data_IF_728202703292
#
_entry.id   IF_728202703292
#
_cell.length_a   1.000
_cell.length_b   1.000
_cell.length_c   1.000
_cell.angle_alpha   90.00
_cell.angle_beta   90.00
_cell.angle_gamma   90.00
#
_symmetry.space_group_name_H-M   'P 1'
#
loop_
_entity.id
_entity.type
_entity.pdbx_description
1 polymer ?
#
# COMPACT_ATOMS: atom_id res chain seq x y z
N UNK A 1 -41.03 -12.57 13.78
CA UNK A 1 -40.83 -12.19 11.76
C UNK A 1 -39.55 -11.75 11.98
N UNK A 2 -39.24 -12.77 10.54
CA UNK A 2 -37.49 -12.20 10.27
C UNK A 2 -37.47 -11.32 9.76
N UNK A 3 -36.45 -10.50 10.87
CA UNK A 3 -35.86 -8.98 10.38
C UNK A 3 -35.21 -9.49 9.27
N UNK A 4 -35.41 -9.32 7.87
CA UNK A 4 -34.68 -8.97 6.86
C UNK A 4 -33.70 -7.85 6.90
N UNK A 5 -32.76 -8.38 6.55
CA UNK A 5 -31.07 -7.50 6.44
C UNK A 5 -31.05 -7.20 5.25
N UNK A 6 -31.80 -7.17 4.13
CA UNK A 6 -31.42 -6.05 2.63
C UNK A 6 -33.06 -6.42 1.93
N UNK A 7 -33.79 -5.03 1.42
CA UNK A 7 -34.80 -5.44 0.13
C UNK A 7 -35.31 -6.27 -0.59
N UNK A 8 -36.50 -7.09 0.11
CA UNK A 8 -36.90 -7.56 -1.10
C UNK A 8 -37.41 -7.31 -2.01
N UNK A 9 -37.06 -7.37 -3.30
CA UNK A 9 -37.45 -7.84 -4.50
C UNK A 9 -38.62 -8.58 -4.70
N UNK A 10 -40.03 -8.02 -6.12
CA UNK A 10 -40.72 -9.00 -6.30
C UNK A 10 -40.29 -9.69 -7.52
N UNK A 11 -40.95 -10.65 -7.97
CA UNK A 11 -40.68 -11.81 -9.31
C UNK A 11 -40.61 -11.18 -10.28
N UNK A 12 -41.23 -9.76 -10.57
CA UNK A 12 -40.96 -8.93 -11.72
C UNK A 12 -39.59 -7.79 -12.15
N UNK A 13 -39.24 -7.42 -10.37
CA UNK A 13 -38.68 -6.43 -10.01
C UNK A 13 -36.95 -7.34 -10.51
N UNK A 14 -37.00 -8.66 -10.02
CA UNK A 14 -36.24 -9.53 -10.14
C UNK A 14 -35.39 -9.77 -11.08
N UNK A 15 -36.70 -10.34 -11.96
CA UNK A 15 -36.28 -10.65 -13.61
C UNK A 15 -35.55 -9.06 -14.26
N UNK A 16 -36.18 -8.31 -13.87
CA UNK A 16 -35.40 -6.80 -14.67
C UNK A 16 -34.17 -6.78 -14.14
N UNK A 17 -33.70 -6.90 -12.98
CA UNK A 17 -32.54 -6.91 -12.31
C UNK A 17 -31.43 -8.09 -12.39
N UNK A 18 -32.02 -9.21 -13.05
CA UNK A 18 -31.50 -10.35 -13.25
C UNK A 18 -30.92 -10.21 -14.69
N UNK A 19 -31.57 -9.30 -15.53
CA UNK A 19 -31.64 -9.23 -16.94
C UNK A 19 -30.89 -8.32 -17.79
N UNK A 20 -30.72 -6.93 -16.38
CA UNK A 20 -29.85 -5.69 -16.24
C UNK A 20 -28.43 -6.30 -16.09
N UNK A 21 -27.91 -6.61 -15.07
CA UNK A 21 -27.38 -7.15 -14.68
C UNK A 21 -26.17 -8.05 -14.04
N UNK A 22 -26.67 -9.73 -14.92
CA UNK A 22 -26.27 -10.41 -14.29
C UNK A 22 -26.34 -11.78 -15.73
N UNK A 23 -27.45 -11.59 -16.40
CA UNK A 23 -27.64 -12.42 -17.84
C UNK A 23 -27.13 -11.38 -18.72
N UNK A 24 -26.69 -11.54 -19.77
CA UNK A 24 -26.42 -11.03 -21.31
C UNK A 24 -26.98 -11.87 -22.17
N UNK A 25 -27.38 -10.86 -23.33
CA UNK A 25 -27.77 -11.32 -24.73
C UNK A 25 -29.41 -11.66 -24.29
N UNK A 26 -29.14 -13.48 -25.38
CA UNK A 26 -30.35 -14.45 -25.48
C UNK A 26 -30.59 -14.74 -24.34
N UNK A 27 -30.24 -14.80 -23.37
CA UNK A 27 -30.29 -15.72 -21.82
C UNK A 27 -30.72 -14.36 -21.37
N UNK A 28 -30.56 -13.00 -20.99
CA UNK A 28 -31.70 -12.35 -20.40
C UNK A 28 -32.59 -11.97 -21.00
N UNK A 29 -33.25 -11.83 -22.80
CA UNK A 29 -34.22 -11.15 -23.29
C UNK A 29 -34.90 -13.13 -23.15
N UNK A 30 -35.07 -14.07 -22.75
CA UNK A 30 -35.50 -15.37 -22.62
C UNK A 30 -36.06 -15.48 -21.26
N UNK A 31 -35.40 -15.28 -20.50
CA UNK A 31 -36.26 -14.96 -18.57
C UNK A 31 -37.18 -14.47 -18.77
N UNK A 32 -38.26 -14.61 -17.90
CA UNK A 32 -39.59 -14.39 -17.93
C UNK A 32 -39.99 -15.08 -16.24
N UNK A 33 -40.84 -14.01 -15.92
CA UNK A 33 -41.64 -14.58 -14.12
C UNK A 33 -41.88 -16.03 -14.66
N UNK A 34 -42.00 -17.03 -14.97
CA UNK A 34 -42.83 -18.14 -15.16
C UNK A 34 -41.53 -18.86 -15.08
N UNK A 35 -39.97 -18.32 -15.14
CA UNK A 35 -39.47 -18.86 -15.05
C UNK A 35 -38.84 -19.49 -13.59
N UNK A 36 -39.07 -18.30 -12.88
CA UNK A 36 -39.05 -18.07 -11.08
C UNK A 36 -39.91 -18.27 -10.55
N UNK A 37 -41.65 -18.13 -10.67
CA UNK A 37 -42.64 -18.43 -9.96
C UNK A 37 -43.48 -19.01 -10.81
N UNK A 38 -44.59 -19.73 -10.24
CA UNK A 38 -44.53 -20.31 -8.78
C UNK A 38 -43.43 -21.19 -8.51
N UNK A 39 -42.78 -22.32 -9.82
CA UNK A 39 -42.01 -23.13 -9.44
C UNK A 39 -41.04 -22.75 -10.54
N UNK A 40 -39.86 -22.17 -9.71
CA UNK A 40 -38.53 -22.16 -10.28
C UNK A 40 -37.79 -23.15 -10.88
N UNK A 41 -37.69 -22.62 -12.41
CA UNK A 41 -36.70 -23.84 -13.13
C UNK A 41 -35.35 -23.75 -12.41
N UNK A 42 -34.55 -25.08 -12.26
CA UNK A 42 -33.44 -25.65 -11.72
C UNK A 42 -32.44 -25.02 -12.66
N UNK A 43 -32.51 -25.74 -13.96
CA UNK A 43 -31.30 -25.20 -14.85
C UNK A 43 -30.85 -23.62 -15.30
N UNK A 44 -32.26 -22.51 -14.83
CA UNK A 44 -32.69 -21.01 -15.13
C UNK A 44 -31.76 -20.53 -14.03
N UNK A 45 -32.05 -21.41 -13.00
CA UNK A 45 -31.65 -20.71 -11.68
C UNK A 45 -29.68 -20.80 -11.68
N UNK A 46 -29.54 -22.16 -12.22
CA UNK A 46 -28.33 -22.12 -12.10
C UNK A 46 -27.40 -21.47 -13.13
N UNK A 47 -27.72 -21.04 -14.01
CA UNK A 47 -27.00 -20.12 -15.11
C UNK A 47 -27.03 -18.91 -14.46
N UNK A 48 -27.86 -18.37 -13.86
CA UNK A 48 -28.38 -17.23 -12.78
C UNK A 48 -26.97 -17.30 -11.50
N UNK A 49 -26.98 -18.31 -11.01
CA UNK A 49 -26.17 -18.35 -9.79
C UNK A 49 -24.93 -18.17 -10.39
N UNK A 50 -24.36 -19.08 -11.33
CA UNK A 50 -22.94 -19.43 -12.07
C UNK A 50 -22.67 -17.73 -12.41
N UNK A 51 -23.44 -17.06 -13.47
CA UNK A 51 -23.03 -15.60 -13.88
C UNK A 51 -23.17 -14.59 -13.11
N UNK A 52 -23.53 -14.53 -11.82
CA UNK A 52 -23.48 -14.22 -10.47
C UNK A 52 -21.66 -14.09 -9.69
N UNK A 53 -21.48 -15.80 -9.59
CA UNK A 53 -20.21 -15.87 -9.17
C UNK A 53 -19.34 -15.78 -10.40
N UNK A 54 -19.03 -15.81 -11.58
CA UNK A 54 -18.33 -14.80 -12.84
C UNK A 54 -18.22 -13.92 -12.46
N UNK A 55 -19.32 -12.57 -12.42
CA UNK A 55 -19.24 -11.21 -12.35
C UNK A 55 -18.56 -10.91 -10.99
N UNK A 56 -18.56 -11.94 -10.08
CA UNK A 56 -18.23 -11.39 -8.55
C UNK A 56 -16.90 -11.64 -8.03
N UNK A 57 -16.67 -13.08 -8.50
CA UNK A 57 -15.15 -14.10 -8.44
C UNK A 57 -14.18 -13.69 -9.54
N UNK A 58 -14.71 -13.63 -10.72
CA UNK A 58 -14.20 -13.48 -11.75
C UNK A 58 -14.14 -15.52 -12.23
N UNK A 59 -14.57 -15.80 -11.94
CA UNK A 59 -14.87 -17.45 -12.18
C UNK A 59 -14.93 -17.88 -13.67
N UNK A 60 -14.54 -18.85 -14.21
CA UNK A 60 -14.39 -19.17 -15.31
C UNK A 60 -15.83 -20.79 -15.87
N UNK A 61 -16.11 -20.79 -16.36
CA UNK A 61 -16.78 -21.88 -16.86
C UNK A 61 -16.11 -23.18 -16.63
N UNK A 62 -14.59 -23.23 -16.99
CA UNK A 62 -13.85 -24.47 -16.63
C UNK A 62 -13.80 -24.71 -15.15
N UNK A 63 -13.74 -23.78 -14.27
CA UNK A 63 -13.75 -23.97 -12.61
C UNK A 63 -14.64 -24.47 -12.45
N UNK A 64 -15.80 -24.96 -12.70
CA UNK A 64 -17.24 -25.40 -12.33
C UNK A 64 -17.13 -26.95 -12.58
N UNK A 65 -15.59 -27.37 -13.64
CA UNK A 65 -15.91 -28.53 -13.67
C UNK A 65 -14.50 -29.08 -13.52
N UNK A 66 -14.24 -28.51 -12.71
CA UNK A 66 -12.55 -29.14 -11.57
C UNK A 66 -12.71 -30.36 -10.87
N UNK A 67 -12.56 -31.50 -11.13
CA UNK A 67 -12.50 -32.38 -9.78
C UNK A 67 -11.74 -32.07 -8.47
N UNK A 68 -11.96 -32.63 -7.10
CA UNK A 68 -10.83 -32.39 -6.06
C UNK A 68 -10.01 -33.20 -6.46
N UNK A 69 -8.59 -32.84 -6.46
CA UNK A 69 -7.39 -34.19 -6.06
C UNK A 69 -7.54 -35.24 -5.62
N UNK A 70 -8.33 -35.22 -4.29
CA UNK A 70 -8.43 -36.06 -2.96
C UNK A 70 -9.72 -37.04 -3.52
N UNK A 71 -10.68 -37.05 -4.58
CA UNK A 71 -11.48 -37.66 -4.83
C UNK A 71 -11.04 -38.74 -5.97
N UNK A 72 -10.73 -40.13 -4.85
CA UNK A 72 -11.11 -41.31 -5.40
C UNK A 72 -11.56 -42.03 -6.67
N UNK A 73 -11.96 -41.69 -7.36
CA UNK A 73 -13.22 -41.71 -8.32
C UNK A 73 -12.47 -42.93 -9.42
N UNK A 74 -13.34 -44.32 -9.67
CA UNK A 74 -13.00 -44.89 -10.27
C UNK A 74 -13.32 -44.73 -12.16
N UNK A 75 -14.30 -43.49 -11.91
CA UNK A 75 -14.52 -43.77 -13.37
C UNK A 75 -14.57 -41.81 -13.60
N UNK A 76 -13.65 -40.48 -13.94
CA UNK A 76 -13.87 -39.47 -13.93
C UNK A 76 -14.93 -38.88 -14.46
N UNK A 77 -14.57 -39.42 -15.56
CA UNK A 77 -15.81 -38.96 -16.68
C UNK A 77 -17.72 -38.75 -16.42
N UNK A 78 -17.59 -39.97 -15.79
CA UNK A 78 -19.53 -40.18 -15.46
C UNK A 78 -19.66 -39.00 -14.15
N UNK A 79 -18.46 -38.61 -14.12
CA UNK A 79 -19.05 -37.09 -12.63
C UNK A 79 -18.85 -36.05 -13.39
N UNK A 80 -18.78 -35.65 -14.92
CA UNK A 80 -18.66 -34.23 -15.89
C UNK A 80 -19.88 -33.88 -15.64
N UNK A 81 -21.11 -34.46 -15.29
CA UNK A 81 -22.32 -33.78 -15.52
C UNK A 81 -22.86 -33.24 -13.68
N UNK A 82 -22.40 -34.27 -12.64
CA UNK A 82 -22.32 -34.10 -11.40
C UNK A 82 -21.15 -32.47 -10.95
N UNK A 83 -20.04 -32.66 -11.39
CA UNK A 83 -18.83 -31.49 -11.31
C UNK A 83 -19.93 -30.27 -10.31
N UNK A 84 -20.35 -29.69 -11.77
CA UNK A 84 -20.85 -28.35 -12.31
C UNK A 84 -21.97 -27.99 -10.77
N UNK A 85 -22.51 -28.90 -10.11
CA UNK A 85 -24.28 -28.86 -9.43
C UNK A 85 -22.89 -28.68 -8.28
N UNK A 86 -21.98 -29.73 -7.95
CA UNK A 86 -21.00 -29.93 -6.61
C UNK A 86 -20.36 -28.59 -6.75
N UNK A 87 -19.72 -27.76 -7.42
CA UNK A 87 -18.77 -26.65 -7.39
C UNK A 87 -19.41 -25.42 -7.13
N UNK A 88 -20.94 -25.56 -8.04
CA UNK A 88 -21.89 -24.41 -7.80
C UNK A 88 -22.10 -24.27 -6.05
N UNK A 89 -22.62 -25.61 -5.70
CA UNK A 89 -22.84 -25.81 -4.52
C UNK A 89 -22.25 -25.06 -3.65
N UNK A 90 -20.77 -25.14 -3.48
CA UNK A 90 -19.32 -24.91 -2.68
C UNK A 90 -19.19 -23.72 -2.89
N UNK A 91 -18.61 -22.83 -4.22
CA UNK A 91 -18.95 -21.53 -4.31
C UNK A 91 -20.37 -20.43 -3.62
N UNK A 92 -21.58 -20.64 -4.10
CA UNK A 92 -22.40 -20.37 -3.62
C UNK A 92 -22.78 -20.38 -1.37
N UNK A 93 -22.30 -21.52 -0.98
CA UNK A 93 -22.21 -21.27 -0.03
C UNK A 93 -21.42 -20.41 1.04
N UNK A 94 -20.01 -20.12 -0.05
CA UNK A 94 -19.26 -19.22 0.81
C UNK A 94 -19.74 -17.74 -0.27
N UNK A 95 -20.42 -17.49 -1.06
CA UNK A 95 -21.26 -16.38 -1.78
C UNK A 95 -22.01 -15.52 -0.73
N UNK A 96 -23.36 -16.89 -0.46
CA UNK A 96 -24.59 -16.06 -0.40
C UNK A 96 -24.72 -15.62 0.83
N UNK A 97 -23.83 -15.91 2.07
CA UNK A 97 -23.57 -15.22 3.55
C UNK A 97 -22.75 -13.92 3.42
N UNK A 98 -22.06 -13.48 2.36
CA UNK A 98 -21.64 -11.97 2.34
C UNK A 98 -23.06 -11.66 1.15
N UNK A 99 -23.68 -12.18 0.99
CA UNK A 99 -25.19 -11.51 0.36
C UNK A 99 -26.75 -11.42 1.34
N UNK A 100 -26.02 -11.60 2.68
CA UNK A 100 -26.43 -11.76 3.84
C UNK A 100 -27.48 -13.14 4.12
N UNK A 101 -27.31 -14.16 3.31
CA UNK A 101 -28.11 -15.17 3.34
C UNK A 101 -27.18 -16.31 3.71
N UNK A 102 -27.41 -16.82 5.02
CA UNK A 102 -26.82 -17.86 5.66
C UNK A 102 -27.33 -19.11 6.17
N UNK A 103 -28.78 -19.63 5.26
CA UNK A 103 -29.24 -20.95 5.43
C UNK A 103 -29.32 -21.54 3.99
N UNK A 104 -28.72 -21.17 3.19
CA UNK A 104 -28.69 -22.26 1.82
C UNK A 104 -28.46 -23.23 1.91
N UNK A 105 -28.85 -24.38 1.12
CA UNK A 105 -28.85 -25.74 1.00
C UNK A 105 -28.46 -26.52 -0.52
N UNK A 106 -28.33 -27.61 -0.59
CA UNK A 106 -28.41 -28.25 -2.15
C UNK A 106 -29.18 -28.55 -2.24
N UNK A 107 -30.68 -28.54 -1.74
CA UNK A 107 -32.02 -28.70 -1.90
C UNK A 107 -32.68 -27.46 -2.80
N UNK A 108 -31.43 -26.37 -2.33
CA UNK A 108 -32.12 -25.19 -2.93
C UNK A 108 -31.37 -25.39 -4.83
N UNK A 109 -31.00 -25.60 -5.07
CA UNK A 109 -30.34 -26.27 -6.11
C UNK A 109 -30.92 -26.73 -6.99
N UNK A 110 -30.73 -28.17 -6.42
CA UNK A 110 -31.89 -29.22 -6.68
C UNK A 110 -33.20 -29.62 -7.29
N UNK A 111 -34.16 -28.32 -5.87
CA UNK A 111 -35.44 -28.63 -5.51
C UNK A 111 -35.62 -27.35 -5.46
N UNK A 112 -35.72 -25.77 -5.95
CA UNK A 112 -35.86 -24.76 -5.94
C UNK A 112 -37.38 -23.99 -5.67
N UNK A 113 -37.03 -23.88 -4.08
CA UNK A 113 -38.30 -23.37 -4.12
C UNK A 113 -38.89 -21.80 -3.93
N UNK A 114 -39.75 -21.14 -4.61
CA UNK A 114 -40.34 -20.14 -5.29
C UNK A 114 -39.96 -18.86 -4.32
N UNK A 115 -40.11 -18.96 -2.94
CA UNK A 115 -40.29 -17.72 -1.62
C UNK A 115 -38.88 -17.93 -1.44
N UNK A 116 -37.87 -19.18 -1.16
CA UNK A 116 -36.17 -19.04 -1.08
C UNK A 116 -35.75 -18.11 -2.46
N UNK A 117 -36.03 -19.31 -3.44
CA UNK A 117 -35.46 -18.41 -4.70
C UNK A 117 -35.58 -16.89 -4.81
N UNK A 118 -36.60 -16.22 -4.57
CA UNK A 118 -36.71 -14.90 -4.65
C UNK A 118 -36.03 -14.02 -3.34
N UNK A 119 -35.80 -14.34 -2.39
CA UNK A 119 -34.94 -14.21 -1.13
C UNK A 119 -33.83 -14.20 -1.68
N UNK A 120 -33.09 -15.35 -1.76
CA UNK A 120 -31.74 -15.20 -2.27
C UNK A 120 -31.17 -14.53 -3.79
N UNK A 121 -32.00 -14.56 -4.75
CA UNK A 121 -31.73 -13.63 -6.26
C UNK A 121 -31.73 -12.30 -5.71
N UNK A 122 -32.70 -11.36 -4.29
CA UNK A 122 -33.03 -10.28 -3.92
C UNK A 122 -31.51 -9.70 -3.14
N UNK A 123 -31.35 -10.95 -2.23
CA UNK A 123 -29.30 -10.97 -2.00
C UNK A 123 -28.49 -10.53 -2.68
N UNK A 124 -28.53 -11.43 -4.05
CA UNK A 124 -27.41 -11.18 -4.72
C UNK A 124 -27.96 -10.09 -5.40
N UNK A 125 -28.98 -9.70 -6.06
CA UNK A 125 -28.82 -8.31 -6.63
C UNK A 125 -28.64 -7.56 -5.42
N UNK A 126 -28.78 -6.98 -4.34
CA UNK A 126 -27.85 -6.00 -3.67
C UNK A 126 -26.90 -5.70 -3.13
N UNK A 127 -26.11 -6.85 -3.52
CA UNK A 127 -24.79 -7.18 -3.36
C UNK A 127 -23.98 -6.30 -4.29
N UNK A 128 -25.03 -6.50 -5.63
CA UNK A 128 -24.18 -6.35 -6.76
C UNK A 128 -24.43 -5.49 -7.09
N UNK A 129 -25.70 -4.31 -6.49
CA UNK A 129 -25.70 -3.23 -6.68
C UNK A 129 -24.73 -2.06 -6.05
N UNK A 130 -24.42 -3.24 -4.60
CA UNK A 130 -23.15 -2.28 -3.74
C UNK A 130 -21.87 -2.44 -4.13
N UNK A 131 -21.52 -3.35 -4.93
CA UNK A 131 -20.24 -3.79 -5.51
C UNK A 131 -20.22 -2.73 -6.53
N UNK A 132 -21.45 -2.55 -7.30
CA UNK A 132 -21.13 -1.66 -8.22
C UNK A 132 -20.75 -0.13 -7.69
N UNK A 133 -21.64 0.06 -7.11
CA UNK A 133 -21.50 1.49 -5.94
C UNK A 133 -20.00 1.51 -5.59
N UNK A 134 -19.65 0.61 -4.91
CA UNK A 134 -18.19 1.07 -4.58
C UNK A 134 -16.65 0.56 -5.58
N UNK A 135 -17.44 -0.02 -6.97
CA UNK A 135 -16.59 0.19 -8.24
C UNK A 135 -15.69 1.50 -8.09
N UNK A 136 -16.50 2.28 -8.55
CA UNK A 136 -15.99 3.74 -8.40
C UNK A 136 -15.03 4.25 -7.96
N UNK A 137 -15.51 4.16 -6.78
CA UNK A 137 -13.67 4.17 -5.62
C UNK A 137 -12.71 3.95 -5.91
N UNK A 138 -13.21 2.19 -6.38
CA UNK A 138 -11.94 1.46 -6.22
C UNK A 138 -10.80 1.73 -7.36
N UNK A 139 -12.06 2.10 -8.42
CA UNK A 139 -11.10 2.53 -9.94
C UNK A 139 -10.50 3.27 -9.78
N UNK A 140 -11.01 4.67 -9.09
CA UNK A 140 -10.20 5.89 -8.58
C UNK A 140 -9.12 5.85 -7.85
N UNK A 141 -8.52 4.90 -7.07
CA UNK A 141 -7.78 4.27 -6.22
C UNK A 141 -6.56 3.43 -7.13
N UNK A 142 -7.21 2.68 -8.00
CA UNK A 142 -6.50 1.67 -8.47
C UNK A 142 -5.94 2.66 -9.71
N UNK A 143 -6.01 3.45 -10.46
CA UNK A 143 -5.85 4.77 -11.05
C UNK A 143 -4.78 5.44 -10.82
N UNK A 144 -4.97 6.02 -9.53
CA UNK A 144 -3.52 6.62 -8.79
C UNK A 144 -2.75 5.89 -8.61
N UNK A 145 -2.87 4.46 -8.41
CA UNK A 145 -1.65 3.82 -8.29
C UNK A 145 -1.15 3.55 -8.98
N UNK A 146 -1.60 2.97 -10.41
CA UNK A 146 -0.95 2.75 -11.48
C UNK A 146 -0.41 3.80 -12.28
N UNK A 147 -1.06 4.85 -12.22
CA UNK A 147 -0.12 6.41 -12.53
C UNK A 147 0.94 6.74 -11.44
N UNK A 148 1.23 6.42 -10.87
CA UNK A 148 2.16 6.63 -9.48
C UNK A 148 3.17 5.81 -9.88
N UNK A 149 3.32 4.24 -10.01
CA UNK A 149 3.98 3.55 -10.84
C UNK A 149 4.25 3.38 -12.18
N UNK A 150 3.73 3.81 -13.30
CA UNK A 150 3.84 4.76 -14.74
C UNK A 150 5.18 5.96 -14.26
N UNK A 151 4.46 6.63 -13.06
CA UNK A 151 5.98 7.70 -13.02
C UNK A 151 6.69 7.08 -12.78
N UNK A 152 6.68 6.82 -11.42
CA UNK A 152 8.29 5.89 -10.72
C UNK A 152 8.76 5.25 -11.95
N UNK A 153 8.53 4.44 -12.97
CA UNK A 153 8.86 3.76 -13.95
C UNK A 153 9.78 4.85 -14.85
N UNK A 154 9.26 6.17 -14.90
CA UNK A 154 9.58 7.19 -15.77
C UNK A 154 10.87 7.54 -15.29
N UNK A 155 10.82 8.33 -14.03
CA UNK A 155 11.93 8.55 -13.49
C UNK A 155 13.28 7.93 -13.09
N UNK A 156 13.07 6.50 -12.94
CA UNK A 156 13.78 5.69 -13.04
C UNK A 156 14.56 5.33 -14.50
N UNK A 157 13.88 5.20 -15.32
CA UNK A 157 14.45 5.51 -16.87
C UNK A 157 15.50 6.69 -17.37
N UNK A 158 14.74 7.58 -16.49
CA UNK A 158 15.38 9.44 -16.71
C UNK A 158 16.55 9.12 -15.64
N UNK A 159 17.20 8.52 -14.78
CA UNK A 159 17.95 8.57 -13.44
C UNK A 159 18.85 7.75 -14.50
N UNK A 160 18.42 6.76 -14.74
CA UNK A 160 19.89 5.56 -15.85
C UNK A 160 20.28 6.56 -16.68
N UNK A 161 19.34 7.31 -17.20
CA UNK A 161 19.92 8.02 -18.97
C UNK A 161 20.53 8.82 -17.95
N UNK A 162 20.37 9.30 -16.84
CA UNK A 162 21.47 10.86 -16.14
C UNK A 162 22.23 10.21 -16.16
N UNK A 163 22.49 8.74 -15.12
CA UNK A 163 23.83 8.20 -15.08
C UNK A 163 25.02 8.20 -16.17
N UNK A 164 24.02 7.17 -17.00
CA UNK A 164 25.01 6.70 -18.10
C UNK A 164 25.51 8.40 -19.25
N UNK A 165 24.94 9.45 -19.15
CA UNK A 165 25.71 10.74 -19.57
C UNK A 165 26.67 11.23 -18.47
N UNK A 166 26.60 11.72 -17.25
CA UNK A 166 27.54 11.36 -16.64
C UNK A 166 28.76 10.77 -16.28
N UNK A 167 28.43 9.46 -16.31
CA UNK A 167 29.86 8.43 -16.76
C UNK A 167 30.68 8.45 -18.11
N UNK A 168 30.21 9.08 -19.12
CA UNK A 168 30.16 10.09 -20.35
C UNK A 168 30.98 10.64 -20.27
N UNK A 169 30.33 12.10 -19.08
CA UNK A 169 31.56 13.21 -19.46
C UNK A 169 32.18 12.94 -17.93
N UNK A 170 32.26 11.86 -17.20
CA UNK A 170 33.14 11.53 -16.64
C UNK A 170 34.56 10.91 -17.21
N UNK A 171 34.37 10.33 -18.25
CA UNK A 171 35.73 9.85 -19.14
C UNK A 171 35.94 10.79 -19.92
N UNK A 172 36.88 10.93 -19.47
CA UNK A 172 37.86 12.21 -20.39
C UNK A 172 38.54 11.16 -21.72
N UNK A 173 37.97 11.19 -23.32
CA UNK A 173 39.13 10.80 -23.61
C UNK A 173 40.51 10.65 -23.91
N UNK A 174 40.84 9.63 -24.12
CA UNK A 174 42.26 9.70 -23.91
C UNK A 174 43.22 10.48 -24.96
N UNK A 175 42.42 10.81 -25.92
CA UNK A 175 43.12 11.69 -27.02
C UNK A 175 43.49 13.08 -26.07
N UNK A 176 42.23 14.11 -25.52
CA UNK A 176 42.18 14.98 -24.83
C UNK A 176 42.80 14.69 -24.07
N UNK A 177 43.12 13.84 -22.47
CA UNK A 177 44.10 13.88 -21.83
C UNK A 177 45.53 13.60 -22.73
N UNK A 178 45.77 13.43 -23.36
CA UNK A 178 47.24 13.14 -24.26
C UNK A 178 47.48 14.68 -25.03
N UNK A 179 46.44 14.92 -25.68
CA UNK A 179 46.35 16.74 -26.02
C UNK A 179 46.92 17.69 -24.84
N UNK A 180 46.00 17.80 -23.71
CA UNK A 180 46.42 18.48 -22.49
C UNK A 180 47.80 18.06 -21.92
N UNK A 181 48.61 16.98 -22.17
CA UNK A 181 49.97 16.38 -21.69
C UNK A 181 50.90 17.18 -22.49
N UNK A 182 50.77 17.07 -23.70
CA UNK A 182 51.37 17.67 -24.97
C UNK A 182 51.39 19.03 -24.97
N UNK A 183 50.45 20.01 -24.96
CA UNK A 183 50.36 21.34 -24.57
C UNK A 183 51.32 21.92 -23.34
N UNK A 184 50.90 20.96 -22.02
CA UNK A 184 50.89 21.16 -20.74
C UNK A 184 52.78 21.09 -21.02
N UNK A 185 53.39 20.20 -21.85
CA UNK A 185 54.70 20.13 -21.84
C UNK A 185 55.23 20.91 -22.67
N UNK A 186 54.82 21.40 -23.88
CA UNK A 186 55.03 22.22 -24.72
C UNK A 186 55.10 24.29 -24.19
N UNK A 187 54.04 24.87 -22.91
CA UNK A 187 54.46 25.46 -21.94
C UNK A 187 55.33 25.49 -21.37
N UNK A 188 55.52 24.00 -20.57
CA UNK A 188 56.69 24.56 -19.80
C UNK A 188 58.42 24.41 -20.28
N UNK A 189 58.18 23.88 -21.76
CA UNK A 189 59.46 24.12 -22.43
C UNK A 189 59.10 25.66 -22.84
N UNK A 190 58.64 26.66 -23.33
CA UNK A 190 58.26 27.96 -23.75
C UNK A 190 58.85 28.80 -22.69
N UNK A 191 58.52 28.73 -21.41
CA UNK A 191 58.46 28.94 -20.10
C UNK A 191 60.23 28.66 -19.62
N UNK A 192 60.54 27.64 -20.05
CA UNK A 192 61.96 27.37 -19.50
C UNK A 192 62.96 28.30 -20.43
N UNK A 193 62.70 28.29 -21.86
CA UNK A 193 63.47 28.83 -22.64
C UNK A 193 63.23 30.68 -22.55
N UNK A 194 61.97 31.02 -22.23
CA UNK A 194 61.98 32.50 -22.03
C UNK A 194 62.75 33.29 -20.72
N UNK A 195 62.47 31.81 -20.14
CA UNK A 195 63.34 32.40 -18.57
C UNK A 195 65.10 32.07 -18.77
N UNK A 196 65.97 31.33 -20.42
CA UNK A 196 66.58 31.70 -20.37
C UNK A 196 67.29 32.82 -20.69
N UNK A 197 66.40 33.16 -21.94
CA UNK A 197 66.85 34.11 -22.87
C UNK A 197 66.35 35.26 -21.96
N UNK A 198 65.40 35.27 -20.88
CA UNK A 198 65.68 36.53 -19.85
C UNK A 198 66.90 36.67 -18.97
N UNK A 199 67.19 35.61 -18.69
CA UNK A 199 68.67 35.25 -18.25
C UNK A 199 69.44 35.81 -18.97
N UNK A 200 69.92 35.16 -20.46
CA UNK A 200 70.87 35.86 -21.10
C UNK A 200 71.12 37.56 -21.53
N UNK A 201 69.42 38.09 -21.68
CA UNK A 201 69.51 39.29 -22.38
C UNK A 201 70.13 40.05 -20.63
N UNK A 202 69.80 39.51 -19.29
CA UNK A 202 69.89 40.51 -18.15
C UNK A 202 71.88 40.19 -17.55
N UNK A 203 72.28 39.35 -18.06
CA UNK A 203 73.96 39.56 -18.18
C UNK A 203 74.40 39.94 -19.29
N UNK A 204 73.99 40.19 -20.36
CA UNK A 204 74.51 41.32 -21.50
C UNK A 204 74.30 42.33 -21.13
N UNK A 205 72.65 42.89 -20.56
CA UNK A 205 72.87 44.06 -20.42
C UNK A 205 73.68 44.48 -18.64
N UNK A 206 74.18 44.08 -18.07
CA UNK A 206 74.88 44.08 -16.81
C UNK A 206 76.18 44.29 -17.58
N UNK A 207 77.10 43.66 -18.31
CA UNK A 207 78.28 43.73 -19.24
C UNK A 207 78.28 44.93 -20.15
N UNK A 208 77.30 44.96 -20.85
CA UNK A 208 76.92 46.42 -21.19
C UNK A 208 77.19 47.58 -20.74
N UNK A 209 75.90 47.62 -19.75
CA UNK A 209 76.27 48.49 -18.17
C UNK A 209 77.98 48.73 -17.64
N UNK A 210 78.53 47.65 -17.56
CA UNK A 210 80.14 47.59 -17.00
C UNK A 210 81.00 48.68 -17.71
N UNK A 211 80.42 48.10 -19.21
CA UNK A 211 81.93 48.69 -20.01
C UNK A 211 80.99 50.13 -20.43
N UNK A 212 79.87 50.63 -20.30
CA UNK A 212 79.39 52.10 -20.28
C UNK A 212 80.39 52.82 -19.19
N UNK A 213 80.34 52.34 -17.64
CA UNK A 213 80.97 52.84 -16.75
C UNK A 213 82.17 53.15 -16.48
N UNK A 214 82.82 51.83 -17.45
CA UNK A 214 84.46 52.23 -17.85
C UNK A 214 84.69 53.20 -18.63
N UNK A 215 83.71 53.52 -19.69
CA UNK A 215 84.21 54.48 -20.18
C UNK A 215 84.30 55.98 -19.77
N UNK A 216 82.88 56.11 -19.27
CA UNK A 216 82.78 57.07 -18.51
C UNK A 216 84.06 57.71 -17.12
N UNK A 217 84.80 57.13 -16.83
CA UNK A 217 85.62 57.09 -15.46
C UNK A 217 86.86 57.18 -16.62
N UNK A 218 87.02 56.66 -17.88
CA UNK A 218 88.13 57.27 -18.72
C UNK A 218 87.57 58.45 -19.48
N UNK A 219 86.42 58.69 -20.01
CA UNK A 219 86.37 60.33 -20.41
C UNK A 219 86.50 61.00 -19.21
N UNK A 220 86.41 61.06 -18.22
CA UNK A 220 86.03 61.75 -17.09
C UNK A 220 87.63 62.17 -16.63
N UNK A 221 88.54 61.22 -16.43
CA UNK A 221 90.22 61.12 -16.05
C UNK A 221 90.52 62.25 -17.18
N UNK A 222 89.85 62.09 -18.41
CA UNK A 222 90.83 62.55 -19.85
C UNK A 222 90.13 64.03 -20.00
N UNK A 223 88.73 64.35 -19.56
CA UNK A 223 88.51 65.40 -19.01
C UNK A 223 88.96 66.44 -18.16
N UNK A 224 89.44 66.08 -16.88
CA UNK A 224 90.02 66.15 -16.04
C UNK A 224 92.11 66.87 -16.32
N UNK A 225 92.54 66.08 -17.50
CA UNK A 225 93.50 66.66 -17.73
C UNK A 225 93.44 67.62 -18.56
N UNK A 226 92.26 67.80 -19.76
CA UNK A 226 92.17 69.12 -20.40
C UNK A 226 91.96 70.24 -19.20
N UNK A 227 91.02 69.82 -18.25
CA UNK A 227 90.95 71.17 -17.05
C UNK A 227 92.03 71.73 -17.04
N UNK A 228 93.18 70.80 -16.50
CA UNK A 228 94.77 71.08 -16.25
C UNK A 228 95.24 72.18 -17.29
N UNK A 229 94.86 72.03 -18.59
CA UNK A 229 95.77 72.94 -19.71
C UNK A 229 95.22 73.96 -19.91
N UNK A 230 93.88 74.00 -19.58
CA UNK A 230 92.73 75.55 -19.56
C UNK A 230 93.12 76.42 -18.75
N UNK A 231 93.57 75.85 -17.46
CA UNK A 231 94.09 77.17 -16.23
C UNK A 231 95.38 77.60 -16.66
N UNK A 232 96.37 76.51 -17.17
CA UNK A 232 97.82 76.85 -17.66
C UNK A 232 97.66 78.17 -19.32
N UNK A 233 96.90 77.83 -20.34
CA UNK A 233 96.48 78.69 -21.13
C UNK A 233 95.70 79.82 -20.71
N UNK A 234 94.89 80.04 -19.65
CA UNK A 234 94.68 81.25 -19.15
C UNK A 234 95.96 82.07 -18.30
N UNK A 235 96.42 81.57 -17.61
CA UNK A 235 97.76 82.36 -17.07
C UNK A 235 98.71 82.90 -18.17
N UNK A 236 98.88 82.72 -19.05
CA UNK A 236 99.30 82.66 -20.33
C UNK A 236 98.51 83.89 -20.82
N UNK A 237 97.45 83.79 -20.73
CA UNK A 237 96.55 84.41 -21.63
C UNK A 237 96.15 86.22 -20.60
N UNK A 238 96.67 86.09 -19.21
CA UNK A 238 96.60 87.40 -18.45
C UNK A 238 97.86 87.94 -19.08
N UNK A 239 99.21 87.21 -19.16
CA UNK A 239 100.08 88.19 -19.48
C UNK A 239 100.35 89.33 -20.77
N UNK A 240 99.38 88.80 -21.71
CA UNK A 240 99.44 89.73 -22.94
C UNK A 240 98.04 90.67 -22.86
N UNK A 241 97.86 91.58 -22.18
CA UNK A 241 97.28 92.40 -21.24
C UNK A 241 97.73 93.45 -21.15
N UNK A 242 98.92 94.19 -21.49
CA UNK A 242 99.35 95.52 -21.72
C UNK A 242 100.08 95.93 -22.66
N UNK A 243 98.78 96.36 -23.95
CA UNK A 243 99.44 97.38 -24.80
C UNK A 243 98.29 97.95 -25.98
N UNK A 244 98.23 99.12 -25.91
CA UNK A 244 97.25 99.93 -27.08
C UNK A 244 95.89 100.18 -27.10
N UNK A 245 95.85 101.52 -26.55
CA UNK A 245 95.09 102.63 -26.94
C UNK A 245 95.09 103.21 -28.38
N UNK A 246 93.74 103.25 -29.35
CA UNK A 246 93.28 104.20 -29.25
C UNK A 246 92.05 104.45 -30.61
N UNK A 247 90.77 105.31 -29.83
CA UNK A 247 90.21 105.07 -31.30
C UNK A 247 90.24 105.32 -32.74
N UNK A 248 89.35 105.65 -33.34
CA UNK A 248 88.49 106.63 -33.75
C UNK A 248 86.82 106.12 -34.07
N UNK A 249 86.08 106.80 -33.60
CA UNK A 249 84.59 106.82 -33.47
C UNK A 249 84.78 107.43 -35.23
N UNK A 250 83.70 106.88 -36.13
CA UNK A 250 83.27 107.69 -37.15
C UNK A 250 82.76 106.76 -38.04
N UNK A 251 82.03 105.14 -37.65
CA UNK A 251 81.72 104.40 -38.46
C UNK A 251 80.51 103.68 -38.17
N UNK A 252 80.39 103.97 -36.41
CA UNK A 252 79.74 103.17 -35.54
C UNK A 252 77.68 103.23 -35.76
N UNK A 253 77.74 104.23 -36.52
CA UNK A 253 76.02 104.72 -36.72
C UNK A 253 75.16 104.08 -37.71
N UNK A 254 75.91 103.51 -38.61
CA UNK A 254 74.96 102.53 -39.81
C UNK A 254 75.31 101.23 -39.67
N UNK A 255 76.12 100.40 -39.11
CA UNK A 255 76.90 99.22 -38.49
C UNK A 255 75.27 98.51 -37.61
N UNK A 256 75.15 99.61 -36.74
CA UNK A 256 74.22 99.49 -35.36
C UNK A 256 72.65 99.33 -36.08
N UNK A 257 72.38 100.15 -36.70
CA UNK A 257 71.10 100.18 -37.40
C UNK A 257 70.54 98.64 -37.91
N UNK A 258 71.82 98.15 -38.91
CA UNK A 258 71.82 96.97 -39.62
C UNK A 258 71.68 95.99 -38.87
N UNK A 259 72.60 95.78 -37.97
CA UNK A 259 72.54 95.11 -36.81
C UNK A 259 71.14 94.89 -35.93
N UNK A 260 70.74 96.21 -35.68
CA UNK A 260 69.56 95.85 -34.96
C UNK A 260 68.42 95.53 -35.90
N UNK A 261 67.95 95.63 -37.49
CA UNK A 261 67.35 95.15 -38.40
C UNK A 261 67.20 93.61 -38.04
N UNK A 262 68.39 93.11 -38.18
CA UNK A 262 69.02 91.58 -38.08
C UNK A 262 68.56 91.29 -37.35
N UNK A 263 68.80 91.96 -36.46
CA UNK A 263 68.36 91.21 -34.74
C UNK A 263 66.99 90.87 -34.82
N UNK A 264 66.61 92.34 -35.06
CA UNK A 264 65.31 92.02 -34.89
C UNK A 264 64.23 90.88 -35.91
N UNK A 265 64.53 90.35 -37.22
CA UNK A 265 64.30 89.46 -38.24
C UNK A 265 64.64 87.99 -37.64
N UNK A 266 66.60 88.17 -37.19
CA UNK A 266 66.65 86.88 -36.33
C UNK A 266 65.46 86.55 -35.16
N UNK A 267 65.11 87.30 -34.10
CA UNK A 267 64.78 87.15 -32.67
C UNK A 267 63.01 86.54 -33.61
N UNK A 268 62.19 87.37 -34.62
CA UNK A 268 61.02 86.92 -35.14
C UNK A 268 61.11 85.64 -35.74
N UNK A 269 62.28 85.35 -36.04
CA UNK A 269 62.30 84.11 -36.92
C UNK A 269 62.24 82.57 -35.90
N UNK A 270 63.04 83.11 -34.88
CA UNK A 270 63.39 82.18 -33.74
C UNK A 270 61.88 82.19 -33.07
N UNK A 271 61.40 82.99 -32.72
CA UNK A 271 59.57 83.28 -32.05
C UNK A 271 58.62 82.32 -33.26
N UNK A 272 58.94 82.60 -35.18
CA UNK A 272 58.26 81.72 -35.39
C UNK A 272 58.22 79.99 -35.44
N UNK A 273 59.75 79.88 -35.16
CA UNK A 273 60.16 78.74 -35.00
C UNK A 273 60.11 77.81 -33.84
N UNK A 274 59.76 78.79 -32.72
CA UNK A 274 59.57 78.24 -31.43
C UNK A 274 57.62 78.26 -31.31
N UNK A 275 57.19 79.00 -32.08
CA UNK A 275 55.46 78.57 -32.23
C UNK A 275 55.45 77.34 -33.13
N UNK A 276 56.29 76.81 -34.23
CA UNK A 276 56.18 75.64 -34.47
C UNK A 276 56.49 74.80 -34.52
N UNK A 277 57.31 74.86 -33.27
CA UNK A 277 58.34 73.88 -32.61
C UNK A 277 56.50 73.08 -31.60
N UNK A 278 56.24 74.11 -30.49
CA UNK A 278 55.00 73.78 -30.05
C UNK A 278 53.83 73.06 -30.40
N UNK A 279 53.49 74.17 -31.67
CA UNK A 279 52.18 73.17 -32.77
C UNK A 279 52.79 71.85 -33.21
N UNK A 280 53.81 71.40 -33.57
CA UNK A 280 53.92 70.31 -34.14
C UNK A 280 54.10 69.26 -32.92
N UNK A 281 54.50 69.50 -31.56
CA UNK A 281 54.56 68.60 -30.57
C UNK A 281 52.94 68.40 -29.83
N UNK A 282 52.19 69.41 -30.32
CA UNK A 282 50.38 69.15 -29.58
C UNK A 282 50.05 68.42 -31.59
N UNK A 283 50.55 68.38 -32.66
CA UNK A 283 50.03 67.78 -33.42
C UNK A 283 50.23 66.25 -33.28
N UNK A 284 51.85 65.79 -32.59
CA UNK A 284 52.16 64.91 -32.88
C UNK A 284 52.01 63.75 -31.61
N UNK A 285 50.90 64.74 -30.98
CA UNK A 285 50.17 63.95 -29.47
C UNK A 285 49.17 63.49 -29.74
N UNK A 286 48.23 64.21 -31.10
CA UNK A 286 46.87 64.05 -31.36
C UNK A 286 46.96 62.60 -31.44
N UNK A 287 47.20 61.82 -32.28
CA UNK A 287 46.97 60.09 -32.29
C UNK A 287 46.81 59.99 -31.22
N UNK A 288 47.58 60.01 -30.05
CA UNK A 288 47.60 59.29 -28.75
C UNK A 288 46.47 59.13 -28.01
N UNK A 289 45.91 60.71 -27.89
CA UNK A 289 44.66 61.33 -27.65
C UNK A 289 43.19 60.53 -28.31
N UNK A 290 43.40 60.58 -29.52
CA UNK A 290 42.84 59.86 -30.57
C UNK A 290 42.56 58.40 -30.05
N UNK A 291 43.43 57.31 -29.72
CA UNK A 291 43.37 56.30 -29.34
C UNK A 291 42.86 55.60 -27.98
N UNK A 292 42.96 57.27 -26.99
CA UNK A 292 42.45 57.25 -25.86
C UNK A 292 40.74 57.21 -25.69
N UNK A 293 39.85 58.15 -26.81
CA UNK A 293 39.15 58.10 -26.78
C UNK A 293 37.93 56.90 -27.60
N UNK A 294 39.26 56.66 -28.53
CA UNK A 294 38.21 55.01 -28.92
C UNK A 294 38.71 53.89 -28.02
N UNK A 295 39.08 54.08 -27.17
CA UNK A 295 39.41 53.06 -26.03
C UNK A 295 38.32 53.55 -24.95
N UNK A 296 37.96 54.73 -24.58
CA UNK A 296 36.73 54.82 -23.76
C UNK A 296 35.44 54.66 -24.65
N UNK A 297 35.44 54.91 -26.07
CA UNK A 297 34.08 54.95 -26.86
C UNK A 297 33.62 52.94 -26.29
N UNK A 298 34.58 52.05 -27.32
CA UNK A 298 34.55 50.69 -26.50
C UNK A 298 34.20 50.46 -25.01
N UNK A 299 35.11 51.11 -24.06
CA UNK A 299 34.21 50.56 -22.35
C UNK A 299 33.23 51.50 -22.26
N UNK A 300 32.51 52.09 -22.56
CA UNK A 300 30.55 52.82 -22.84
C UNK A 300 30.16 51.81 -23.05
N UNK A 301 30.24 51.02 -24.82
CA UNK A 301 30.00 50.08 -25.51
C UNK A 301 29.44 49.13 -24.71
N UNK A 302 30.92 48.54 -23.61
CA UNK A 302 30.81 46.98 -23.09
C UNK A 302 30.16 47.62 -22.06
N UNK A 303 30.16 48.55 -21.30
CA UNK A 303 29.18 48.99 -20.11
C UNK A 303 27.67 48.72 -20.63
N UNK A 304 27.10 49.78 -21.61
CA UNK A 304 25.69 49.62 -21.86
C UNK A 304 24.85 48.03 -22.41
N UNK A 305 26.24 47.11 -22.90
CA UNK A 305 25.49 45.32 -23.00
C UNK A 305 25.43 44.78 -21.79
N UNK A 306 26.76 45.49 -20.52
CA UNK A 306 26.47 44.73 -19.26
C UNK A 306 25.35 44.96 -18.49
N UNK A 307 24.49 46.81 -19.00
CA UNK A 307 23.46 47.14 -18.58
C UNK A 307 22.51 46.25 -18.79
N UNK A 308 22.01 46.05 -20.06
CA UNK A 308 21.37 45.50 -20.85
C UNK A 308 20.92 43.84 -20.27
N UNK A 309 22.36 43.02 -20.09
CA UNK A 309 22.37 41.59 -19.57
C UNK A 309 21.57 41.74 -17.64
N UNK A 310 22.19 42.78 -17.15
CA UNK A 310 21.95 43.13 -15.65
C UNK A 310 20.41 42.97 -15.59
N UNK A 311 19.80 43.94 -16.88
CA UNK A 311 18.35 44.52 -16.61
C UNK A 311 17.25 43.00 -17.15
N UNK A 312 18.06 42.13 -18.00
CA UNK A 312 17.65 40.48 -18.41
C UNK A 312 17.42 39.61 -17.10
N UNK A 313 18.79 39.61 -16.08
CA UNK A 313 18.81 39.09 -14.56
C UNK A 313 17.76 39.74 -13.54
N UNK A 314 17.65 41.09 -13.83
CA UNK A 314 16.71 41.78 -12.73
C UNK A 314 14.93 41.24 -13.05
N UNK A 315 14.64 41.40 -14.30
CA UNK A 315 13.53 41.00 -14.71
C UNK A 315 13.18 38.91 -14.32
N UNK A 316 14.12 38.09 -14.70
CA UNK A 316 14.24 36.90 -14.19
C UNK A 316 13.92 36.79 -12.83
N UNK A 317 14.60 37.32 -12.26
CA UNK A 317 14.54 37.36 -10.68
C UNK A 317 13.27 38.00 -9.87
N UNK A 318 12.72 39.07 -10.63
CA UNK A 318 11.54 39.19 -10.45
C UNK A 318 10.31 37.99 -10.79
N UNK A 319 10.51 37.26 -11.81
CA UNK A 319 9.71 35.75 -12.56
C UNK A 319 9.60 35.12 -11.16
N UNK A 320 11.17 34.86 -10.57
CA UNK A 320 11.18 33.92 -9.81
C UNK A 320 10.78 33.95 -8.27
N UNK A 321 10.89 35.01 -8.39
CA UNK A 321 9.96 35.64 -6.82
C UNK A 321 8.58 35.58 -6.94
N UNK A 322 8.28 35.77 -7.43
CA UNK A 322 6.56 36.18 -7.88
C UNK A 322 6.11 34.08 -8.02
N UNK A 323 6.83 33.30 -8.35
CA UNK A 323 7.02 32.42 -8.55
C UNK A 323 6.98 31.43 -7.26
N UNK A 324 7.77 31.87 -6.19
CA UNK A 324 8.02 31.55 -4.87
C UNK A 324 7.35 31.97 -4.46
N UNK A 325 6.48 33.44 -4.19
CA UNK A 325 5.44 33.70 -3.38
C UNK A 325 4.41 32.59 -3.68
N UNK A 326 4.04 32.21 -4.83
CA UNK A 326 2.61 31.96 -5.36
C UNK A 326 2.63 30.38 -5.31
N UNK A 327 4.26 29.90 -4.76
CA UNK A 327 4.29 28.29 -4.48
C UNK A 327 3.98 28.47 -2.72
N UNK A 328 4.64 29.42 -1.83
CA UNK A 328 4.28 29.97 -1.06
C UNK A 328 2.35 29.73 -0.30
N UNK A 329 2.10 30.66 -0.92
CA UNK A 329 0.63 30.27 -1.04
C UNK A 329 -0.35 29.42 -1.07
N UNK A 330 0.35 28.48 -2.09
CA UNK A 330 -0.40 27.37 -2.10
C UNK A 330 0.13 25.98 -1.27
N UNK A 331 1.60 26.27 -0.72
CA UNK A 331 1.96 25.50 0.46
C UNK A 331 1.13 25.62 1.52
N UNK A 332 1.32 26.64 2.04
CA UNK A 332 0.32 27.22 2.76
C UNK A 332 -1.32 26.68 3.11
N UNK A 333 -1.82 26.90 1.88
CA UNK A 333 -2.98 25.69 1.47
C UNK A 333 -3.40 24.42 1.68
N UNK A 334 -2.84 23.68 1.53
CA UNK A 334 -2.11 22.40 0.95
C UNK A 334 -1.63 21.96 2.55
N UNK A 335 -0.96 22.66 3.45
CA UNK A 335 -0.77 22.35 5.15
C UNK A 335 -2.06 22.53 5.41
N UNK A 336 -3.14 23.75 5.37
CA UNK A 336 -4.67 23.83 6.02
C UNK A 336 -5.30 22.40 5.84
N UNK A 337 -5.38 22.28 4.77
CA UNK A 337 -5.91 20.88 4.03
C UNK A 337 -5.68 19.53 5.04
N UNK A 338 -4.12 19.39 4.87
CA UNK A 338 -3.65 18.05 5.55
C UNK A 338 -3.89 18.39 6.87
N UNK A 339 -3.98 19.41 7.70
CA UNK A 339 -4.43 19.77 9.19
C UNK A 339 -5.46 19.51 9.47
N UNK A 340 -6.69 19.43 8.46
CA UNK A 340 -7.64 19.22 8.55
C UNK A 340 -8.19 17.81 8.13
N UNK A 341 -7.84 17.09 7.47
CA UNK A 341 -7.67 15.61 7.38
C UNK A 341 -7.34 14.83 8.29
N UNK A 342 -6.04 15.45 9.17
CA UNK A 342 -5.08 15.07 9.97
C UNK A 342 -6.53 14.91 11.19
N UNK A 343 -7.11 16.14 11.81
CA UNK A 343 -8.03 16.09 12.58
C UNK A 343 -9.55 15.27 12.04
N UNK A 344 -9.92 14.83 11.09
CA UNK A 344 -11.17 14.35 10.69
C UNK A 344 -10.64 12.56 10.65
N UNK A 345 -9.27 11.89 10.48
CA UNK A 345 -8.43 10.59 11.17
C UNK A 345 -8.99 10.44 12.03
N UNK A 346 -8.26 11.37 12.94
CA UNK A 346 -8.16 11.49 14.68
C UNK A 346 -9.88 10.58 15.25
N UNK A 347 -10.46 11.90 14.55
CA UNK A 347 -12.13 11.57 15.02
C UNK A 347 -12.51 10.16 14.74
N UNK A 348 -12.29 9.79 13.57
CA UNK A 348 -12.58 8.57 12.50
C UNK A 348 -12.28 7.43 13.78
N UNK A 349 -10.62 7.26 13.84
CA UNK A 349 -10.09 6.41 14.92
C UNK A 349 -10.75 6.66 16.39
N UNK A 350 -10.77 7.74 16.98
CA UNK A 350 -11.80 7.55 18.08
C UNK A 350 -13.07 6.91 18.09
N UNK A 351 -14.02 7.20 17.35
CA UNK A 351 -15.10 6.40 16.75
C UNK A 351 -15.16 4.67 16.46
N UNK A 352 -13.67 4.39 15.60
CA UNK A 352 -13.76 3.31 15.61
C UNK A 352 -13.52 2.43 16.87
N UNK A 353 -12.35 3.17 17.58
CA UNK A 353 -12.19 2.24 19.06
C UNK A 353 -13.39 2.61 19.90
N UNK A 354 -13.72 3.21 19.86
CA UNK A 354 -15.74 3.27 20.73
C UNK A 354 -16.10 2.24 20.05
N UNK A 355 -16.47 1.74 18.74
CA UNK A 355 -17.28 0.35 18.36
C UNK A 355 -16.79 -0.88 18.61
N UNK A 356 -15.19 -0.72 18.72
CA UNK A 356 -14.60 -2.23 19.09
C UNK A 356 -14.87 -2.04 20.16
N UNK A 357 -14.84 -1.48 21.20
CA UNK A 357 -14.58 -1.52 22.48
C UNK A 357 -16.58 -2.27 22.69
N UNK A 358 -17.57 -1.28 22.08
CA UNK A 358 -18.78 -1.96 22.15
C UNK A 358 -18.72 -3.33 21.58
N UNK A 359 -18.20 -3.26 20.63
CA UNK A 359 -18.49 -4.84 20.54
C UNK A 359 -17.98 -6.14 21.71
N UNK A 360 -16.90 -5.76 21.62
CA UNK A 360 -16.06 -6.70 22.51
C UNK A 360 -16.49 -6.67 23.87
N UNK A 361 -17.33 -5.80 24.18
CA UNK A 361 -18.27 -6.01 25.53
C UNK A 361 -19.13 -6.68 25.23
N UNK A 362 -19.90 -6.52 23.98
CA UNK A 362 -21.25 -7.94 23.79
C UNK A 362 -20.51 -9.21 23.98
N UNK A 363 -19.42 -9.16 23.18
CA UNK A 363 -18.82 -10.28 22.93
C UNK A 363 -18.69 -11.21 24.23
N UNK A 364 -18.37 -10.62 25.17
CA UNK A 364 -17.95 -10.75 26.72
C UNK A 364 -18.96 -11.21 27.39
N UNK A 365 -20.58 -10.15 27.32
CA UNK A 365 -21.39 -10.66 27.95
C UNK A 365 -22.32 -12.16 27.51
N UNK A 366 -22.40 -12.07 26.09
CA UNK A 366 -23.02 -13.15 25.38
C UNK A 366 -21.68 -14.40 25.68
N UNK A 367 -20.60 -14.36 26.06
CA UNK A 367 -19.75 -15.51 26.65
C UNK A 367 -20.00 -15.96 28.19
N UNK A 368 -20.26 -14.83 29.19
CA UNK A 368 -21.09 -14.58 30.30
C UNK A 368 -22.49 -15.50 30.38
N UNK A 369 -23.35 -15.13 29.22
CA UNK A 369 -24.75 -15.76 29.25
C UNK A 369 -24.45 -17.09 29.03
N UNK A 370 -23.80 -17.33 28.16
CA UNK A 370 -23.73 -18.65 27.50
C UNK A 370 -23.21 -19.61 28.63
N UNK A 371 -22.24 -19.08 29.34
CA UNK A 371 -21.66 -20.30 30.15
C UNK A 371 -23.00 -20.56 31.89
N UNK A 372 -23.36 -18.98 31.93
CA UNK A 372 -25.09 -19.51 32.81
C UNK A 372 -25.76 -20.71 32.48
N UNK A 373 -25.87 -20.55 31.14
CA UNK A 373 -27.69 -21.44 30.16
C UNK A 373 -26.51 -22.79 30.35
N UNK A 374 -25.22 -23.07 29.98
CA UNK A 374 -25.04 -24.42 29.97
C UNK A 374 -25.14 -24.86 31.79
N UNK A 375 -24.26 -24.13 32.86
CA UNK A 375 -24.75 -24.45 34.23
C UNK A 375 -26.17 -24.75 34.74
N UNK A 376 -26.69 -23.65 33.97
CA UNK A 376 -28.24 -24.03 34.16
C UNK A 376 -28.87 -25.97 33.64
N UNK A 377 -28.12 -25.96 32.42
CA UNK A 377 -28.35 -27.16 31.89
C UNK A 377 -27.97 -28.34 32.62
N UNK A 378 -26.65 -28.61 32.96
CA UNK A 378 -26.08 -28.99 33.68
C UNK A 378 -27.11 -29.49 34.97
N UNK A 379 -27.46 -28.21 35.67
CA UNK A 379 -28.07 -28.18 37.01
C UNK A 379 -29.34 -29.49 36.53
N UNK A 380 -29.78 -29.19 35.27
CA UNK A 380 -31.06 -30.02 34.95
C UNK A 380 -30.69 -31.13 34.58
N UNK A 381 -30.46 -31.19 34.09
CA UNK A 381 -29.45 -32.91 33.92
C UNK A 381 -28.79 -33.77 34.69
N UNK A 382 -28.28 -33.22 35.62
CA UNK A 382 -28.35 -33.84 37.31
C UNK A 382 -29.54 -34.24 38.19
N UNK A 383 -30.35 -33.13 38.09
CA UNK A 383 -31.80 -33.28 38.43
C UNK A 383 -33.31 -34.49 37.89
N UNK A 384 -32.46 -34.76 36.15
CA UNK A 384 -33.08 -35.69 35.74
C UNK A 384 -32.25 -36.91 36.34
N UNK A 385 -30.53 -37.02 35.80
CA UNK A 385 -30.35 -38.18 36.77
C UNK A 385 -30.86 -38.84 37.41
N UNK A 386 -31.00 -38.34 38.66
CA UNK A 386 -31.60 -38.18 39.92
C UNK A 386 -32.97 -38.82 39.82
N UNK A 387 -33.67 -38.07 39.40
CA UNK A 387 -35.01 -38.91 39.01
C UNK A 387 -34.95 -40.15 38.36
N UNK A 388 -34.11 -40.01 37.20
CA UNK A 388 -34.50 -41.51 36.70
C UNK A 388 -33.75 -42.97 37.63
N UNK A 389 -33.09 -42.60 38.14
CA UNK A 389 -32.21 -43.30 39.57
C UNK A 389 -33.57 -43.68 40.07
N UNK A 390 -34.29 -42.61 40.71
CA UNK A 390 -35.33 -43.09 41.53
C UNK A 390 -36.18 -43.88 40.86
N UNK A 391 -36.66 -43.77 39.73
CA UNK A 391 -37.60 -44.31 38.58
C UNK A 391 -36.98 -45.83 38.72
N UNK A 392 -35.55 -45.92 38.59
CA UNK A 392 -35.79 -47.82 38.12
C UNK A 392 -35.77 -48.04 39.62
N UNK A 393 -35.02 -47.52 40.70
CA UNK A 393 -35.40 -48.78 41.79
C UNK A 393 -37.03 -48.92 42.08
N UNK A 394 -37.66 -48.04 41.76
CA UNK A 394 -39.29 -48.29 41.84
C UNK A 394 -39.40 -48.95 41.15
N UNK A 395 -39.24 -49.21 39.80
CA UNK A 395 -39.06 -50.19 38.86
C UNK A 395 -38.61 -51.64 39.31
N UNK A 396 -37.67 -51.66 39.80
CA UNK A 396 -37.26 -52.78 40.63
C UNK A 396 -38.18 -53.30 41.74
N UNK A 397 -38.46 -52.38 42.49
CA UNK A 397 -39.39 -52.77 43.93
C UNK A 397 -40.88 -53.61 43.57
N UNK A 398 -41.58 -52.43 41.89
CA UNK A 398 -42.69 -53.01 41.47
C UNK A 398 -42.59 -54.51 40.89
N UNK A 399 -41.22 -54.69 40.25
CA UNK A 399 -40.63 -56.29 39.73
C UNK A 399 -40.72 -56.95 40.98
N UNK A 400 -40.36 -56.69 42.30
CA UNK A 400 -40.31 -57.49 43.48
C UNK A 400 -41.54 -57.72 44.01
N UNK A 401 -42.43 -57.09 43.67
CA UNK A 401 -44.04 -57.00 44.26
C UNK A 401 -44.72 -57.34 43.61
N UNK A 402 -44.68 -57.58 42.14
CA UNK A 402 -45.04 -58.77 41.29
C UNK A 402 -44.64 -59.81 41.09
N UNK A 403 -44.03 -60.61 41.73
CA UNK A 403 -42.92 -61.67 41.87
C UNK A 403 -44.06 -62.30 43.00
N UNK A 404 -44.00 -61.42 44.04
CA UNK A 404 -44.71 -62.06 45.15
C UNK A 404 -45.98 -61.93 45.65
N UNK A 405 -46.56 -61.58 44.75
CA UNK A 405 -48.08 -61.31 44.51
C UNK A 405 -48.37 -62.68 43.36
N UNK A 406 -47.23 -63.00 42.79
CA UNK A 406 -47.41 -64.05 41.60
C UNK A 406 -46.83 -65.55 42.26
N UNK A 407 -45.82 -65.59 43.42
CA UNK A 407 -45.74 -67.07 44.33
C UNK A 407 -46.94 -66.79 45.06
N UNK A 408 -47.36 -65.49 46.17
CA UNK A 408 -48.71 -65.95 46.71
C UNK A 408 -49.99 -66.52 46.30
N UNK A 409 -50.36 -66.04 44.82
CA UNK A 409 -51.51 -66.93 44.02
C UNK A 409 -51.09 -67.99 43.79
N UNK A 410 -49.59 -68.56 43.17
CA UNK A 410 -49.83 -69.87 43.25
C UNK A 410 -49.49 -70.84 44.50
N UNK A 411 -49.61 -69.91 45.63
CA UNK A 411 -49.67 -71.34 46.86
C UNK A 411 -50.79 -71.67 47.49
N UNK A 412 -51.57 -70.21 47.22
CA UNK A 412 -53.55 -69.78 47.78
C UNK A 412 -53.94 -71.03 46.66
N UNK A 413 -53.35 -71.19 45.04
CA UNK A 413 -54.01 -72.40 44.04
C UNK A 413 -53.98 -73.65 44.43
N UNK A 414 -52.33 -73.47 45.36
CA UNK A 414 -51.89 -74.99 45.63
C UNK A 414 -52.53 -75.24 46.99
N UNK A 415 -53.03 -74.61 47.90
CA UNK A 415 -53.62 -74.91 49.03
C UNK A 415 -54.72 -75.15 48.96
N UNK A 416 -55.98 -74.17 48.11
CA UNK A 416 -56.95 -74.18 47.58
C UNK A 416 -57.18 -75.87 46.81
N UNK A 417 -56.62 -76.46 45.99
CA UNK A 417 -56.68 -77.69 45.45
C UNK A 417 -56.67 -78.74 46.87
N UNK A 418 -55.88 -78.47 47.59
CA UNK A 418 -55.45 -80.02 48.67
C UNK A 418 -56.56 -79.26 49.94
N UNK A 419 -57.26 -78.13 49.94
CA UNK A 419 -58.29 -78.81 50.63
C UNK A 419 -59.70 -79.14 49.67
N UNK A 420 -59.42 -78.99 48.42
CA UNK A 420 -60.80 -79.76 47.66
C UNK A 420 -60.63 -81.46 48.13
N UNK A 421 -59.07 -81.37 47.77
CA UNK A 421 -58.79 -83.19 47.97
C UNK A 421 -59.37 -83.63 49.25
N UNK A 422 -59.00 -82.95 50.66
CA UNK A 422 -59.29 -83.21 51.83
C UNK A 422 -60.63 -83.49 51.98
N UNK A 423 -61.49 -82.28 51.29
CA UNK A 423 -63.02 -82.36 51.81
C UNK A 423 -63.65 -83.48 50.74
N UNK A 424 -63.18 -83.98 49.59
CA UNK A 424 -63.38 -85.09 48.56
C UNK A 424 -62.98 -85.91 49.48
N UNK A 425 -62.25 -86.38 49.89
CA UNK A 425 -61.60 -87.55 51.03
C UNK A 425 -62.55 -87.77 52.31
N UNK A 426 -62.53 -86.68 52.78
CA UNK A 426 -63.62 -86.72 53.77
C UNK A 426 -65.00 -86.86 53.96
N UNK A 427 -66.08 -86.70 52.37
CA UNK A 427 -66.79 -86.34 52.08
C UNK A 427 -66.90 -88.09 51.36
N UNK A 428 -66.01 -88.42 51.03
CA UNK A 428 -66.07 -90.23 50.63
C UNK A 428 -65.58 -91.02 52.01
N UNK A 429 -65.26 -90.72 52.98
CA UNK A 429 -65.25 -91.57 53.96
C UNK A 429 -66.36 -91.26 55.30
N UNK A 430 -67.13 -90.28 55.15
CA UNK A 430 -68.21 -90.29 55.20
C UNK A 430 -69.51 -90.68 54.42
N UNK A 431 -69.52 -91.00 53.12
CA UNK A 431 -70.28 -91.77 52.45
C UNK A 431 -70.37 -93.10 52.87
N UNK A 432 -69.01 -93.52 53.10
CA UNK A 432 -68.55 -94.97 53.40
C UNK A 432 -69.42 -95.21 54.64
N UNK A 433 -69.27 -94.21 55.45
CA UNK A 433 -69.56 -94.65 56.59
C UNK A 433 -71.17 -94.45 56.88
N UNK A 434 -71.62 -93.59 55.96
CA UNK A 434 -73.43 -94.08 55.77
C UNK A 434 -73.64 -95.45 55.47
N UNK A 435 -73.00 -95.76 54.43
CA UNK A 435 -73.27 -96.88 53.51
C UNK A 435 -73.14 -98.34 54.87
N UNK A 436 -72.14 -98.15 55.33
CA UNK A 436 -71.30 -98.99 56.58
C UNK A 436 -72.66 -99.14 57.51
N UNK A 437 -73.38 -97.77 58.08
CA UNK A 437 -74.35 -98.01 59.15
C UNK A 437 -75.75 -98.25 58.29
N UNK A 438 -75.87 -98.30 57.13
CA UNK A 438 -77.10 -98.92 56.33
C UNK A 438 -76.92 -100.30 56.08
N UNK A 439 -75.76 -101.09 55.80
CA UNK A 439 -75.17 -102.47 56.12
C UNK A 439 -75.71 -102.90 57.25
N UNK A 440 -75.12 -102.25 58.30
CA UNK A 440 -75.39 -103.16 59.58
C UNK A 440 -77.03 -103.00 59.76
N UNK A 441 -77.29 -101.32 59.59
CA UNK A 441 -79.42 -101.60 59.97
C UNK A 441 -80.08 -102.64 59.24
N UNK A 442 -79.59 -103.27 57.61
CA UNK A 442 -80.07 -104.13 56.84
C UNK A 442 -79.54 -105.49 57.78
N UNK A 443 -78.54 -105.78 57.81
CA UNK A 443 -77.75 -106.84 58.62
C UNK A 443 -78.84 -107.18 60.28
N UNK A 444 -78.69 -106.36 60.79
CA UNK A 444 -79.85 -106.07 62.16
C UNK A 444 -80.94 -106.00 61.95
N UNK A 445 -82.04 -106.10 60.78
CA UNK A 445 -83.14 -105.93 60.14
C UNK A 445 -83.30 -107.89 59.84
N UNK A 446 -82.29 -108.10 59.13
CA UNK A 446 -82.63 -109.42 59.13
C UNK A 446 -82.12 -110.34 60.25
N UNK A 447 -80.97 -110.20 60.76
CA UNK A 447 -81.49 -110.97 62.29
C UNK A 447 -82.38 -110.65 62.86
N UNK A 448 -83.35 -109.81 63.24
CA UNK A 448 -84.24 -109.51 64.02
C UNK A 448 -85.80 -110.27 63.50
N UNK A 449 -85.83 -110.39 61.75
CA UNK A 449 -86.79 -111.12 61.02
C UNK A 449 -85.97 -112.48 61.24
N UNK A 450 -84.76 -113.15 61.40
CA UNK A 450 -84.44 -114.38 61.53
C UNK A 450 -84.66 -115.12 63.33
N UNK A 451 -84.41 -114.14 64.49
CA UNK A 451 -84.73 -114.33 65.16
C UNK A 451 -86.81 -114.02 65.45
N UNK A 452 -87.14 -113.66 64.77
CA UNK A 452 -88.82 -113.62 64.60
C UNK A 452 -89.26 -115.12 63.96
N UNK A 453 -88.64 -115.44 63.08
CA UNK A 453 -88.86 -116.92 62.22
C UNK A 453 -88.56 -117.65 63.28
N UNK A 454 -87.66 -117.59 64.31
CA UNK A 454 -87.14 -118.92 65.23
C UNK A 454 -88.51 -118.61 66.43
N UNK A 455 -88.01 -117.86 66.68
CA UNK A 455 -89.53 -117.51 67.59
C UNK A 455 -91.01 -118.02 67.28
N UNK A 456 -91.67 -117.45 65.98
CA UNK A 456 -92.95 -118.51 65.19
C UNK A 456 -92.13 -120.11 65.40
N UNK A 457 -91.23 -120.09 64.61
CA UNK A 457 -91.17 -121.85 65.10
C UNK A 457 -90.87 -122.52 66.10
N UNK A 458 -90.80 -121.45 67.15
CA UNK A 458 -90.54 -122.30 69.05
C UNK A 458 -92.35 -122.62 69.55
N UNK A 459 -92.87 -121.61 68.98
CA UNK A 459 -94.50 -121.05 69.57
C UNK A 459 -95.33 -122.20 68.72
N UNK A 460 -95.05 -122.78 67.28
CA UNK A 460 -95.56 -124.06 66.26
C UNK A 460 -95.02 -125.81 67.49
N UNK A 461 -94.06 -125.67 68.07
CA UNK A 461 -94.08 -126.60 69.23
C UNK A 461 -93.78 -126.83 70.48
N UNK A 462 -95.03 -126.55 71.24
CA UNK A 462 -95.68 -126.56 72.24
C UNK A 462 -96.83 -127.52 72.28
N UNK A 463 -96.81 -128.94 72.46
CA UNK A 463 -97.72 -129.65 72.84
C UNK A 463 -99.00 -129.79 74.25
N UNK A 464 -100.23 -129.76 74.14
CA UNK A 464 -100.92 -130.65 74.96
C UNK A 464 -100.46 -131.98 75.54
#
# INVERSE_FOLDING_TARGET
METLSFPRYNVAEIVTHVRNKILTGADGKNLSKSDLYPNPKPEVLHMIYLRALQIVYGTRLEHFYMMPVNSDVMYPHLMEGFLPVSNLFIHLNSFLPICRVNDFETADILYPKAKRTSRFLSGIINFIHFREACRDTYMEFLWQYKSSVDKMQQLNVAHQEALMKLEKLDSVPAEEQAEFQQLSDEIQELQQLLNQDFRQKTVLLQERNAQKKSDVLERTKHLNELKLSVVSLKEAQESLKTKIVDSPEKVKNYKEKMKDTVQKLKNSRQEVMEKYEVYRDSVDGLPSCQLEVQLYQKKIQDLAENREKLAGVLKENLNLEDQIESGESELKKLKAEENSLRRLMNVKKEKLATAQFKINKKHEDVKQYKRTVIEDCNKVQEKRGAVYERITTINQEIQKVKFAIQQLKDTTEREKLKSQEIFLTLKGALEKYHEGIGKAAEEGCAELEGKAAELRKRMATLPT
#
